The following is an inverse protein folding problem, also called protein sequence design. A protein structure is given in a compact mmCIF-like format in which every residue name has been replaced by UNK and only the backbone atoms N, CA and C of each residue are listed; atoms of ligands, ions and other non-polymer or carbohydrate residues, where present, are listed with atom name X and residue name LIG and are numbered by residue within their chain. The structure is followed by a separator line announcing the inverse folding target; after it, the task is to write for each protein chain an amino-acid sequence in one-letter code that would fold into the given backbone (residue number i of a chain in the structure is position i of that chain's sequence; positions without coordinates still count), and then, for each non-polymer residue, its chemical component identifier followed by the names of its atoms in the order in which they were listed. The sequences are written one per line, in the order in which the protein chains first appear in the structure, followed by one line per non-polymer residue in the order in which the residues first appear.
data_IF_020625491696
#
_entry.id   IF_020625491696
#
_cell.length_a   1.000
_cell.length_b   1.000
_cell.length_c   1.000
_cell.angle_alpha   90.00
_cell.angle_beta   90.00
_cell.angle_gamma   90.00
#
_symmetry.space_group_name_H-M   'P 1'
#
loop_
_entity.id
_entity.type
_entity.pdbx_description
1 polymer ?
#
# COMPACT_ATOMS: atom_id res chain seq x y z
N UNK A 1 12.24 2.66 16.75
CA UNK A 1 11.59 3.99 16.24
C UNK A 1 11.09 4.57 15.01
N UNK A 2 9.70 4.25 14.99
CA UNK A 2 8.84 4.50 14.62
C UNK A 2 8.60 6.12 14.35
N UNK A 3 9.13 6.94 13.21
CA UNK A 3 8.90 8.06 12.76
C UNK A 3 7.80 8.84 12.84
N UNK A 4 6.54 8.82 13.17
CA UNK A 4 5.15 8.97 13.02
C UNK A 4 5.33 10.85 13.48
N UNK A 5 4.92 11.42 12.54
CA UNK A 5 5.19 12.90 12.51
C UNK A 5 4.32 13.80 14.21
N UNK A 6 5.09 14.04 14.95
CA UNK A 6 5.12 14.42 16.48
C UNK A 6 4.08 14.38 17.02
N UNK A 7 3.03 16.10 15.31
CA UNK A 7 1.72 16.02 15.99
C UNK A 7 0.42 15.15 15.29
N UNK A 8 0.57 14.30 14.59
CA UNK A 8 -0.39 13.35 13.83
C UNK A 8 -0.87 12.19 15.11
N UNK A 9 0.77 11.43 15.64
CA UNK A 9 0.40 10.75 16.64
C UNK A 9 -0.28 11.06 17.95
N UNK A 10 -0.04 12.05 18.49
CA UNK A 10 -0.85 13.11 19.61
C UNK A 10 -1.91 13.90 19.81
N UNK A 11 -2.47 14.43 18.27
CA UNK A 11 -3.51 13.95 18.01
C UNK A 11 -4.28 13.04 18.03
N UNK A 12 -4.65 12.07 17.29
CA UNK A 12 -5.26 10.54 17.06
C UNK A 12 -5.19 10.20 18.93
N UNK A 13 -4.20 10.20 19.64
CA UNK A 13 -4.03 9.67 20.65
C UNK A 13 -5.14 10.20 21.84
N UNK A 14 -4.92 11.53 21.67
CA UNK A 14 -5.84 12.69 22.56
C UNK A 14 -7.59 12.28 22.04
N UNK A 15 -7.70 12.38 20.95
CA UNK A 15 -9.15 11.71 20.24
C UNK A 15 -9.35 10.49 20.86
N UNK A 16 -8.56 9.60 20.47
CA UNK A 16 -8.88 8.32 20.92
C UNK A 16 -9.17 8.11 22.71
N UNK A 17 -8.19 8.92 23.04
CA UNK A 17 -8.44 9.04 24.55
C UNK A 17 -9.89 9.71 25.29
N UNK A 18 -10.21 10.44 24.39
CA UNK A 18 -11.64 11.50 24.87
C UNK A 18 -12.61 10.19 24.70
N UNK A 19 -12.90 9.56 23.38
CA UNK A 19 -13.88 8.36 22.49
C UNK A 19 -13.94 7.09 23.90
N UNK A 20 -12.66 6.92 24.26
CA UNK A 20 -12.44 5.54 24.94
C UNK A 20 -13.02 6.10 26.41
N UNK A 21 -12.89 7.26 26.83
CA UNK A 21 -13.08 7.68 28.32
C UNK A 21 -14.96 7.86 28.47
N UNK A 22 -15.17 8.63 27.71
CA UNK A 22 -16.50 8.99 27.36
C UNK A 22 -17.89 7.63 27.19
N UNK A 23 -16.96 6.57 26.21
CA UNK A 23 -17.81 5.32 26.15
C UNK A 23 -17.54 4.28 27.16
N UNK A 24 -16.23 4.53 28.00
CA UNK A 24 -15.93 3.42 29.17
C UNK A 24 -15.32 2.10 28.39
N UNK A 25 -14.80 2.14 27.09
CA UNK A 25 -14.22 1.59 26.08
C UNK A 25 -12.53 0.90 26.92
N UNK A 26 -11.75 2.03 27.69
CA UNK A 26 -10.95 1.98 27.78
C UNK A 26 -10.30 0.14 28.36
N UNK A 27 -10.81 -0.29 28.85
CA UNK A 27 -10.50 -1.74 29.38
C UNK A 27 -10.81 -2.74 28.04
N UNK A 28 -11.83 -2.31 27.24
CA UNK A 28 -12.26 -3.50 26.45
C UNK A 28 -11.30 -2.80 24.97
N UNK A 29 -10.61 -2.03 24.45
CA UNK A 29 -9.48 -1.44 24.10
C UNK A 29 -8.31 -2.26 24.10
N UNK A 30 -8.00 -2.01 25.28
CA UNK A 30 -6.87 -2.85 25.92
C UNK A 30 -6.90 -3.76 25.99
N UNK A 31 -7.69 -4.83 26.37
CA UNK A 31 -7.85 -6.09 26.07
C UNK A 31 -7.20 -6.63 24.38
N UNK A 32 -8.26 -5.98 23.55
CA UNK A 32 -8.14 -5.85 21.58
C UNK A 32 -6.63 -5.55 21.71
N UNK A 33 -5.84 -4.53 21.61
CA UNK A 33 -4.70 -4.39 21.66
C UNK A 33 -3.36 -5.58 22.32
N UNK A 34 -3.68 -5.79 23.55
CA UNK A 34 -3.28 -7.62 24.56
C UNK A 34 -3.57 -8.71 23.20
N UNK A 35 -4.62 -8.88 23.08
CA UNK A 35 -4.85 -9.71 21.97
C UNK A 35 -4.34 -9.69 21.14
N UNK A 36 -3.94 -8.85 20.22
CA UNK A 36 -3.31 -8.39 18.93
C UNK A 36 -1.63 -8.24 19.47
N UNK A 37 -1.30 -7.75 20.31
CA UNK A 37 -0.01 -8.15 20.89
C UNK A 37 0.27 -9.85 21.26
N UNK A 38 -0.17 -10.38 21.84
CA UNK A 38 -0.30 -11.65 22.00
C UNK A 38 -0.14 -12.01 20.52
N UNK A 39 -1.17 -12.38 19.44
CA UNK A 39 -1.49 -12.81 18.46
C UNK A 39 0.18 -12.81 17.29
N UNK A 40 0.79 -11.25 17.64
CA UNK A 40 2.30 -11.12 17.27
C UNK A 40 3.12 -11.63 17.63
N UNK A 41 3.19 -12.04 18.55
CA UNK A 41 4.24 -12.91 19.49
C UNK A 41 4.08 -14.11 19.00
N UNK A 42 2.78 -15.27 19.45
CA UNK A 42 2.51 -16.29 18.62
C UNK A 42 3.02 -16.69 17.25
N UNK A 43 2.54 -15.54 16.91
CA UNK A 43 2.59 -15.78 15.24
C UNK A 43 3.90 -16.13 15.02
N UNK A 44 3.93 -17.66 13.94
CA UNK A 44 5.31 -18.26 13.47
C UNK A 44 5.96 -17.73 12.28
N UNK A 45 5.46 -16.92 11.63
CA UNK A 45 5.69 -15.80 10.42
C UNK A 45 5.91 -14.60 10.69
N UNK A 46 6.86 -14.01 11.51
CA UNK A 46 7.26 -12.74 11.94
C UNK A 46 7.28 -12.10 10.34
N UNK A 47 6.96 -11.13 10.01
CA UNK A 47 6.39 -10.21 8.86
C UNK A 47 7.52 -9.25 8.97
N UNK A 48 9.11 -9.28 8.75
CA UNK A 48 10.19 -8.71 8.56
C UNK A 48 9.70 -7.51 7.75
N UNK A 49 9.77 -6.09 7.94
CA UNK A 49 9.31 -4.98 7.64
C UNK A 49 10.70 -4.45 7.77
N UNK A 50 11.96 -4.69 8.40
CA UNK A 50 13.05 -3.72 8.08
C UNK A 50 13.43 -4.64 6.94
N UNK A 51 13.47 -6.00 6.76
CA UNK A 51 13.74 -6.55 5.55
C UNK A 51 13.10 -6.14 4.09
N UNK A 52 11.87 -6.04 4.39
CA UNK A 52 11.18 -6.00 3.20
C UNK A 52 11.63 -3.90 2.61
N UNK A 53 11.91 -2.81 3.72
CA UNK A 53 12.51 -1.88 3.47
C UNK A 53 13.42 -1.91 2.75
N UNK A 54 14.21 -2.81 3.13
CA UNK A 54 15.74 -2.75 2.64
C UNK A 54 16.24 -3.39 1.06
N UNK A 55 15.26 -4.64 0.57
CA UNK A 55 15.02 -5.18 -0.46
C UNK A 55 14.29 -3.85 -1.33
N UNK A 56 13.24 -3.55 -1.02
CA UNK A 56 12.43 -2.45 -1.68
C UNK A 56 13.61 -1.20 -2.18
N UNK A 57 14.10 -1.04 -1.55
CA UNK A 57 15.24 0.63 -1.46
C UNK A 57 15.25 0.92 -2.81
N UNK A 58 15.98 0.01 -3.44
CA UNK A 58 16.52 0.69 -4.92
C UNK A 58 15.32 -0.20 -6.27
N UNK A 59 14.16 -0.21 -5.65
CA UNK A 59 12.70 -1.28 -6.20
C UNK A 59 12.22 -0.15 -6.99
N UNK A 60 11.96 0.10 -8.20
CA UNK A 60 10.96 1.13 -8.80
C UNK A 60 10.45 -0.14 -9.37
N UNK A 61 8.76 0.01 -10.11
CA UNK A 61 8.25 -0.58 -11.19
C UNK A 61 8.32 0.57 -12.87
N UNK A 62 9.09 -0.66 -13.60
CA UNK A 62 9.15 -0.44 -14.91
C UNK A 62 8.24 0.02 -15.51
N UNK A 63 8.52 0.94 -16.68
CA UNK A 63 6.94 1.46 -17.55
C UNK A 63 6.02 0.35 -18.49
N UNK A 64 6.78 -0.63 -18.84
CA UNK A 64 6.33 -1.85 -19.12
C UNK A 64 5.23 -2.85 -18.49
N UNK A 65 5.69 -2.72 -17.06
CA UNK A 65 4.91 -3.48 -16.07
C UNK A 65 3.92 -2.59 -15.64
N UNK A 66 3.81 -1.30 -15.48
CA UNK A 66 3.08 -0.03 -15.31
C UNK A 66 2.03 -0.22 -16.35
N UNK A 67 2.25 -0.17 -17.57
CA UNK A 67 1.25 0.12 -19.16
C UNK A 67 0.52 -1.31 -19.05
N UNK A 68 0.98 -2.30 -18.87
CA UNK A 68 0.08 -3.69 -19.11
C UNK A 68 -0.48 -3.53 -17.94
N UNK A 69 -0.31 -3.18 -16.41
CA UNK A 69 -1.81 -2.88 -15.89
C UNK A 69 -2.75 -2.05 -15.92
N UNK A 70 -2.91 -1.23 -17.48
CA UNK A 70 -4.25 -0.61 -17.78
C UNK A 70 -4.86 -1.94 -18.84
N UNK A 71 -3.89 -3.12 -19.41
CA UNK A 71 -4.74 -3.96 -20.21
C UNK A 71 -6.37 -4.19 -19.30
N UNK A 72 -7.03 -3.88 -20.96
CA UNK A 72 -8.72 -4.40 -20.31
C UNK A 72 -9.11 -3.16 -19.22
N UNK A 73 -8.34 -1.98 -19.66
CA UNK A 73 -8.94 -0.68 -18.64
C UNK A 73 -9.16 0.00 -19.53
N UNK A 74 -10.00 0.18 -20.38
CA UNK A 74 -9.80 1.03 -21.94
C UNK A 74 -10.50 3.04 -21.42
N UNK A 75 -11.33 2.94 -20.38
CA UNK A 75 -11.49 3.66 -19.58
C UNK A 75 -10.55 4.88 -18.34
N UNK A 76 -9.42 4.29 -18.87
CA UNK A 76 -8.07 4.50 -18.18
C UNK A 76 -7.26 4.96 -19.45
N UNK A 77 -7.45 5.01 -20.56
CA UNK A 77 -6.33 5.10 -21.72
C UNK A 77 -5.85 6.55 -21.24
N UNK A 78 -6.30 7.68 -21.00
CA UNK A 78 -5.93 8.69 -20.84
C UNK A 78 -4.83 8.88 -19.68
N UNK A 79 -5.04 8.02 -18.79
CA UNK A 79 -4.09 8.00 -17.39
C UNK A 79 -2.92 7.05 -18.14
N UNK A 80 -3.03 5.82 -18.88
CA UNK A 80 -1.89 5.18 -19.34
C UNK A 80 -0.74 5.71 -20.10
N UNK A 81 -1.48 7.01 -20.80
CA UNK A 81 -0.55 7.58 -21.73
C UNK A 81 0.14 8.86 -21.28
N UNK A 82 -0.45 9.36 -19.71
CA UNK A 82 0.24 10.48 -18.99
C UNK A 82 0.80 9.97 -17.79
N UNK A 83 0.47 8.68 -17.35
CA UNK A 83 0.87 7.88 -15.72
C UNK A 83 2.44 7.88 -15.93
N UNK A 84 3.30 7.92 -14.88
CA UNK A 84 4.50 8.09 -14.44
C UNK A 84 4.49 6.79 -13.51
N UNK A 85 5.37 5.77 -14.15
CA UNK A 85 5.50 4.62 -13.10
C UNK A 85 6.16 5.19 -11.90
N UNK A 86 6.69 6.38 -11.58
CA UNK A 86 7.05 6.61 -10.38
C UNK A 86 5.49 6.52 -9.24
N UNK A 87 4.60 6.74 -9.62
CA UNK A 87 3.36 7.04 -8.54
C UNK A 87 3.15 5.69 -8.16
N UNK A 88 3.29 4.79 -9.35
CA UNK A 88 2.48 3.21 -9.06
C UNK A 88 3.93 2.51 -8.10
N UNK A 89 5.47 2.67 -8.54
CA UNK A 89 6.20 2.40 -7.47
C UNK A 89 5.86 3.13 -6.09
N UNK A 90 5.85 4.23 -5.61
CA UNK A 90 5.01 4.76 -4.61
C UNK A 90 4.66 3.75 -4.03
N UNK A 91 3.07 3.79 -4.43
CA UNK A 91 2.19 2.85 -4.30
C UNK A 91 2.47 1.28 -3.42
N UNK A 92 3.21 0.72 -4.23
CA UNK A 92 3.58 -0.64 -4.30
C UNK A 92 4.28 -0.38 -3.36
N UNK A 93 5.51 0.16 -3.13
CA UNK A 93 6.39 0.49 -2.28
C UNK A 93 5.46 0.84 -0.45
N UNK A 94 4.67 1.72 -0.73
CA UNK A 94 4.22 1.63 0.46
C UNK A 94 3.56 0.44 1.19
N UNK A 95 2.64 -0.13 -0.18
CA UNK A 95 1.82 -1.51 0.45
C UNK A 95 2.53 -2.52 0.80
N UNK A 96 3.88 -2.93 0.34
CA UNK A 96 5.00 -4.03 0.70
C UNK A 96 5.15 -3.06 1.81
N UNK A 97 5.85 -2.39 1.85
CA UNK A 97 6.54 -2.01 3.41
C UNK A 97 6.09 -1.41 4.53
N UNK A 98 4.45 -1.28 4.36
CA UNK A 98 3.55 -1.02 5.47
C UNK A 98 3.74 0.48 5.86
N UNK A 99 4.70 1.43 5.13
CA UNK A 99 5.34 2.88 5.69
C UNK A 99 4.44 3.69 4.78
N UNK A 100 3.89 5.01 5.14
CA UNK A 100 3.89 6.24 3.95
C UNK A 100 4.66 6.32 2.87
N UNK A 101 4.35 6.79 2.49
CA UNK A 101 4.62 7.71 1.15
C UNK A 101 6.10 8.71 1.31
N UNK A 102 5.48 9.36 1.92
CA UNK A 102 6.78 10.67 2.36
C UNK A 102 8.22 9.85 2.60
N UNK A 103 8.01 8.56 3.15
CA UNK A 103 8.94 7.61 3.58
C UNK A 103 9.63 6.99 2.49
N UNK A 104 8.62 6.55 0.86
CA UNK A 104 9.29 6.27 0.14
C UNK A 104 11.00 6.90 -0.35
N UNK A 105 11.80 6.08 -0.89
CA UNK A 105 13.20 6.52 -1.21
C UNK A 105 12.72 7.51 -2.88
N UNK A 106 12.26 7.08 -3.66
CA UNK A 106 11.97 7.90 -4.51
C UNK A 106 11.28 9.42 -4.14
N UNK A 107 10.00 9.24 -3.55
CA UNK A 107 10.05 10.96 -2.74
C UNK A 107 10.87 11.18 -1.98
N UNK A 108 11.51 10.61 -1.16
CA UNK A 108 12.61 11.57 -0.59
C UNK A 108 13.99 11.72 -0.86
N UNK A 109 14.42 11.24 -2.69
CA UNK A 109 15.44 11.82 -3.82
C UNK A 109 14.37 13.21 -4.24
N UNK A 110 13.26 13.67 -3.97
CA UNK A 110 12.64 14.57 -4.72
C UNK A 110 12.34 15.87 -3.97
N UNK A 111 12.30 15.41 -2.36
CA UNK A 111 12.20 16.37 -0.94
C UNK A 111 13.04 17.64 -1.27
N UNK A 112 12.20 18.74 -1.59
CA UNK A 112 12.98 20.42 -2.00
C UNK A 112 12.74 20.45 -2.91
N UNK A 113 12.48 19.77 -4.00
CA UNK A 113 12.08 19.81 -5.35
C UNK A 113 10.16 19.43 -5.25
N UNK A 114 9.66 21.05 -6.15
CA UNK A 114 8.21 20.73 -6.37
C UNK A 114 7.72 19.51 -7.02
N UNK A 115 8.00 18.69 -7.08
CA UNK A 115 7.53 17.28 -7.48
C UNK A 115 7.59 16.22 -6.17
N UNK A 116 8.05 16.32 -4.93
CA UNK A 116 7.51 15.69 -4.11
C UNK A 116 5.92 16.04 -3.69
N UNK A 117 5.05 16.98 -3.60
CA UNK A 117 3.93 17.33 -3.37
C UNK A 117 3.19 16.78 -4.42
N UNK A 118 3.28 16.96 -5.52
CA UNK A 118 2.62 16.56 -7.05
C UNK A 118 2.53 14.94 -6.58
N UNK A 119 3.84 14.34 -6.38
CA UNK A 119 3.84 12.72 -6.14
C UNK A 119 2.83 12.34 -4.80
N UNK A 120 3.28 12.82 -4.00
CA UNK A 120 2.29 12.40 -2.72
C UNK A 120 0.43 12.83 -2.64
N UNK A 121 0.08 13.66 -3.86
CA UNK A 121 -1.16 13.85 -4.03
C UNK A 121 -1.49 12.99 -4.60
N UNK A 122 -0.70 12.56 -5.85
CA UNK A 122 -1.12 11.66 -6.87
C UNK A 122 -1.88 10.33 -6.33
N UNK A 123 -0.51 10.00 -5.24
CA UNK A 123 -0.54 8.55 -4.61
C UNK A 123 -1.60 8.89 -3.64
N UNK A 124 -1.69 9.50 -2.85
CA UNK A 124 -2.77 9.79 -2.20
C UNK A 124 -4.54 9.94 -2.92
N UNK A 125 -4.49 10.21 -4.10
CA UNK A 125 -5.59 10.27 -4.72
C UNK A 125 -5.80 9.02 -5.50
N UNK A 126 -4.63 7.98 -5.93
CA UNK A 126 -5.23 6.25 -6.38
C UNK A 126 -5.32 5.67 -5.23
N UNK A 127 -4.62 6.18 -3.80
CA UNK A 127 -5.10 5.28 -2.72
C UNK A 127 -6.31 5.31 -2.23
N UNK A 128 -6.84 6.49 -2.31
CA UNK A 128 -8.58 6.69 -2.22
C UNK A 128 -9.58 5.99 -3.12
N UNK A 129 -8.92 5.83 -4.00
CA UNK A 129 -9.41 4.78 -5.18
C UNK A 129 -9.85 3.40 -4.37
N UNK A 130 -9.75 2.97 -3.24
CA UNK A 130 -10.16 1.69 -2.40
C UNK A 130 -11.72 1.54 -2.13
N UNK A 131 -12.50 3.19 -2.26
CA UNK A 131 -14.06 2.94 -1.96
C UNK A 131 -14.89 2.70 -3.07
N UNK A 132 -14.67 2.11 -4.34
CA UNK A 132 -15.49 2.52 -5.36
C UNK A 132 -15.82 1.03 -6.60
N UNK A 133 -16.60 1.35 -7.69
CA UNK A 133 -16.56 0.45 -8.21
C UNK A 133 -16.05 1.12 -9.83
N UNK A 134 -15.30 0.69 -10.50
CA UNK A 134 -14.53 1.07 -11.86
C UNK A 134 -13.45 1.16 -12.23
N UNK A 135 -13.34 1.01 -13.67
CA UNK A 135 -11.91 0.81 -13.53
C UNK A 135 -10.81 1.07 -12.98
N UNK A 136 -10.04 2.54 -12.09
CA UNK A 136 -9.49 3.41 -11.18
C UNK A 136 -9.51 2.02 -9.83
N UNK A 137 -10.69 1.95 -9.32
CA UNK A 137 -10.43 0.37 -8.36
C UNK A 137 -10.02 -0.86 -8.87
N UNK A 138 -10.28 -1.33 -10.26
CA UNK A 138 -9.47 -2.54 -10.83
C UNK A 138 -8.13 -1.95 -10.63
N UNK A 139 -7.53 -1.16 -11.01
CA UNK A 139 -5.96 -0.72 -11.26
C UNK A 139 -5.78 -0.87 -10.08
N UNK A 140 -6.28 -0.28 -8.77
CA UNK A 140 -6.09 -0.20 -7.39
C UNK A 140 -5.84 -1.54 -6.74
N UNK A 141 -6.90 -2.18 -7.44
CA UNK A 141 -6.88 -3.85 -7.00
C UNK A 141 -5.40 -4.79 -7.68
N UNK A 142 -4.83 -4.56 -8.77
CA UNK A 142 -3.72 -4.81 -9.63
C UNK A 142 -2.56 -4.48 -8.89
N UNK A 143 -2.38 -2.96 -8.59
CA UNK A 143 -1.34 -2.60 -7.62
C UNK A 143 -1.63 -3.24 -6.47
N UNK A 144 -1.72 -3.72 -5.66
CA UNK A 144 -2.75 -4.41 -4.15
C UNK A 144 -1.95 -5.81 -4.45
N UNK A 145 -2.69 -6.55 -5.07
CA UNK A 145 -2.11 -7.58 -6.01
C UNK A 145 -0.55 -8.39 -6.30
N UNK A 146 -0.02 -6.73 -7.10
CA UNK A 146 1.32 -6.67 -7.11
C UNK A 146 2.33 -6.61 -6.21
N UNK A 147 1.77 -5.78 -5.07
CA UNK A 147 2.40 -5.54 -3.51
C UNK A 147 2.52 -6.90 -3.00
N UNK A 148 1.41 -7.61 -3.17
CA UNK A 148 1.40 -8.76 -2.02
C UNK A 148 2.02 -9.75 -2.67
N UNK A 149 2.38 -9.84 -3.88
CA UNK A 149 3.53 -11.14 -4.74
C UNK A 149 5.08 -10.36 -4.14
N UNK A 150 5.14 -9.04 -4.42
CA UNK A 150 6.71 -8.63 -3.89
C UNK A 150 6.47 -8.73 -2.04
N UNK A 151 6.24 -8.64 -1.23
CA UNK A 151 6.12 -8.84 0.14
C UNK A 151 6.30 -10.00 0.31
N UNK A 152 5.34 -11.05 -0.60
CA UNK A 152 6.00 -12.35 -0.76
C UNK A 152 7.47 -12.85 -0.52
N UNK A 153 8.34 -12.33 -1.54
CA UNK A 153 9.35 -12.14 -2.47
C UNK A 153 10.03 -11.69 -1.58
N UNK A 154 10.01 -10.80 -0.68
CA UNK A 154 10.86 -10.04 -0.01
C UNK A 154 10.98 -10.88 1.43
N UNK A 155 9.99 -11.70 1.84
CA UNK A 155 9.69 -12.60 3.49
C UNK A 155 10.22 -13.76 3.18
N UNK A 156 10.51 -14.51 1.87
CA UNK A 156 10.38 -15.24 1.43
C UNK A 156 12.28 -15.58 0.81
N UNK A 157 12.70 -14.36 0.96
CA UNK A 157 14.17 -13.58 0.37
C UNK A 157 14.01 -13.74 -1.14
N UNK A 158 13.45 -14.05 -1.89
CA UNK A 158 13.40 -14.85 -3.61
C UNK A 158 13.58 -13.51 -4.42
N UNK A 159 13.91 -13.61 -5.43
CA UNK A 159 13.95 -12.31 -6.56
C UNK A 159 12.59 -11.43 -6.57
N UNK A 160 13.00 -10.29 -7.01
CA UNK A 160 11.63 -9.68 -6.56
C UNK A 160 10.44 -9.02 -8.51
N UNK A 161 10.34 -10.61 -8.85
CA UNK A 161 9.98 -10.66 -10.20
C UNK A 161 8.53 -11.13 -9.77
N UNK A 162 7.68 -9.90 -10.87
CA UNK A 162 6.38 -9.95 -10.65
C UNK A 162 5.77 -10.68 -12.21
N UNK A 163 4.63 -11.37 -12.00
CA UNK A 163 4.17 -11.66 -13.58
C UNK A 163 2.79 -10.75 -13.76
N UNK A 164 2.98 -9.62 -14.61
CA UNK A 164 1.64 -9.03 -14.86
C UNK A 164 0.70 -9.18 -14.97
N UNK A 165 0.57 -10.37 -16.16
CA UNK A 165 -0.35 -10.94 -16.59
C UNK A 165 -0.88 -11.41 -15.60
N UNK A 166 -0.22 -12.64 -14.63
CA UNK A 166 -1.09 -13.63 -13.80
C UNK A 166 -1.68 -12.35 -12.35
N UNK A 167 -1.18 -11.69 -12.16
CA UNK A 167 -1.80 -9.69 -11.34
C UNK A 167 -3.38 -9.72 -12.49
N UNK A 168 -3.28 -9.43 -13.81
CA UNK A 168 -4.50 -9.08 -14.68
C UNK A 168 -5.28 -10.17 -13.95
N UNK A 169 -5.00 -11.78 -14.21
CA UNK A 169 -6.26 -12.85 -14.83
C UNK A 169 -6.31 -12.78 -12.97
N UNK A 170 -5.61 -12.82 -12.11
CA UNK A 170 -6.48 -13.20 -10.61
C UNK A 170 -7.46 -11.82 -9.91
N UNK A 171 -6.98 -10.46 -10.72
CA UNK A 171 -8.26 -10.06 -10.61
C UNK A 171 -9.10 -10.09 -11.08
N UNK A 172 -9.59 -10.29 -12.33
CA UNK A 172 -10.63 -10.83 -13.22
C UNK A 172 -11.11 -12.02 -12.20
N UNK A 173 -10.44 -13.04 -11.89
CA UNK A 173 -10.67 -14.30 -11.32
C UNK A 173 -11.83 -13.50 -10.58
N UNK A 174 -11.24 -12.96 -9.23
CA UNK A 174 -11.48 -12.51 -8.00
C UNK A 174 -12.62 -11.56 -8.54
N UNK A 175 -13.08 -10.48 -9.18
CA UNK A 175 -14.16 -10.30 -9.59
C UNK A 175 -15.30 -10.72 -10.06
N UNK A 176 -15.04 -11.55 -10.98
CA UNK A 176 -16.15 -13.04 -11.07
C UNK A 176 -16.58 -14.38 -9.91
N UNK A 177 -15.90 -14.19 -9.00
CA UNK A 177 -16.26 -14.85 -7.82
C UNK A 177 -17.49 -13.78 -7.10
N UNK A 178 -16.62 -12.10 -6.95
CA UNK A 178 -17.45 -11.62 -6.31
C UNK A 178 -18.79 -11.15 -6.89
N UNK A 179 -18.58 -11.46 -8.22
CA UNK A 179 -20.30 -10.94 -9.16
C UNK A 179 -21.42 -12.24 -8.50
N UNK A 180 -21.06 -13.68 -8.47
CA UNK A 180 -21.79 -14.34 -8.40
C UNK A 180 -22.36 -14.78 -7.01
N UNK A 181 -22.08 -14.21 -5.76
CA UNK A 181 -22.65 -13.88 -4.61
C UNK A 181 -23.43 -12.69 -4.44
#
# INVERSE_FOLDING_TARGET
MLDVGNGVGRYTRNALGRRLTENRLGPAFTRAVDQVAERLVASAHRTNYANRRRRMARWSMGATHWSRLFEELPGLTHMRTTANPRIASIIVWSDVTRAEAPHCPIVKKERGRGDARLLTSRTSALHEADIGRGERFRLRQRLSLYATQLAAACDQNRPLCVSVRAIVEEETRTRRTAQLR
#
